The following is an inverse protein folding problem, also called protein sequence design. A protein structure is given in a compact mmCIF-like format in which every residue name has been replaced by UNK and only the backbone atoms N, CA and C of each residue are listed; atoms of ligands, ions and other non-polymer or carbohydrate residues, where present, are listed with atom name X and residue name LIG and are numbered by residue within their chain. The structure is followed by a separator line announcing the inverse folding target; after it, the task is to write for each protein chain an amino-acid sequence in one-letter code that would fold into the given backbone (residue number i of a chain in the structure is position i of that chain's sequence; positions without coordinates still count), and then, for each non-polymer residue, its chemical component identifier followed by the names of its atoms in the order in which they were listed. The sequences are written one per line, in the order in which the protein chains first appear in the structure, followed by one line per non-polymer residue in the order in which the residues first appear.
data_IF_721976537798
#
_entry.id   IF_721976537798
#
_cell.length_a   1.000
_cell.length_b   1.000
_cell.length_c   1.000
_cell.angle_alpha   90.00
_cell.angle_beta   90.00
_cell.angle_gamma   90.00
#
_symmetry.space_group_name_H-M   'P 1'
#
loop_
_entity.id
_entity.type
_entity.pdbx_description
1 polymer ?
#
# COMPACT_ATOMS: atom_id res chain seq x y z
N UNK A 1 56.21 -21.40 -18.67
CA UNK A 1 55.70 -20.37 -19.26
C UNK A 1 53.67 -20.69 -18.94
N UNK A 2 53.08 -19.68 -18.64
CA UNK A 2 51.90 -20.14 -18.15
C UNK A 2 50.94 -19.68 -19.80
N UNK A 3 49.75 -20.78 -19.84
CA UNK A 3 48.60 -20.21 -20.93
C UNK A 3 48.07 -18.69 -20.25
N UNK A 4 47.60 -18.28 -21.28
CA UNK A 4 46.56 -17.58 -20.91
C UNK A 4 45.27 -17.28 -21.02
N UNK A 5 44.42 -17.06 -19.65
CA UNK A 5 43.06 -17.72 -19.41
C UNK A 5 42.70 -16.37 -19.89
N UNK A 6 41.54 -16.63 -20.98
CA UNK A 6 40.75 -15.81 -21.61
C UNK A 6 39.72 -15.70 -20.61
N UNK A 7 39.54 -14.55 -20.25
CA UNK A 7 38.27 -13.93 -19.21
C UNK A 7 37.06 -14.51 -19.81
N UNK A 8 36.04 -15.13 -19.62
CA UNK A 8 34.83 -15.30 -20.06
C UNK A 8 34.23 -14.29 -18.94
N UNK A 9 34.15 -13.13 -19.85
CA UNK A 9 32.94 -12.22 -19.07
C UNK A 9 31.99 -12.35 -19.40
N UNK A 10 30.99 -13.18 -18.72
CA UNK A 10 29.83 -13.86 -18.06
C UNK A 10 28.93 -12.61 -18.95
N UNK A 11 27.66 -13.24 -19.46
CA UNK A 11 26.97 -11.76 -20.17
C UNK A 11 25.62 -12.15 -19.05
N UNK A 12 26.08 -11.53 -18.01
CA UNK A 12 24.48 -11.16 -16.95
C UNK A 12 24.48 -10.09 -16.63
N UNK A 13 24.80 -9.05 -17.18
CA UNK A 13 24.73 -7.68 -16.42
C UNK A 13 23.97 -6.75 -17.38
N UNK A 14 22.81 -7.59 -18.22
CA UNK A 14 21.43 -7.20 -19.09
C UNK A 14 20.31 -7.72 -19.14
N UNK A 15 20.12 -7.38 -17.91
CA UNK A 15 18.76 -7.90 -17.13
C UNK A 15 18.42 -7.14 -16.30
N UNK A 16 18.71 -6.10 -15.55
CA UNK A 16 18.21 -5.13 -14.72
C UNK A 16 16.76 -3.95 -15.15
N UNK A 17 16.50 -4.38 -16.16
CA UNK A 17 15.22 -3.99 -16.20
C UNK A 17 14.53 -4.86 -17.26
N UNK A 18 13.76 -6.28 -16.20
CA UNK A 18 12.36 -6.22 -16.41
C UNK A 18 10.95 -5.30 -16.42
N UNK A 19 11.65 -4.20 -17.31
CA UNK A 19 9.87 -3.58 -17.89
C UNK A 19 9.16 -5.05 -18.04
N UNK A 20 8.66 -5.30 -16.74
CA UNK A 20 7.31 -6.48 -16.80
C UNK A 20 6.36 -5.76 -17.64
N UNK A 21 5.67 -6.29 -18.39
CA UNK A 21 4.74 -5.95 -18.97
C UNK A 21 3.90 -5.79 -17.87
N UNK A 22 2.61 -4.44 -18.15
CA UNK A 22 1.89 -4.44 -16.55
C UNK A 22 1.09 -5.50 -16.94
N UNK A 23 0.74 -6.28 -16.14
CA UNK A 23 -0.29 -7.52 -15.63
C UNK A 23 -0.78 -7.22 -14.26
N UNK A 24 -0.15 -6.60 -13.64
CA UNK A 24 -0.78 -5.55 -12.47
C UNK A 24 -1.23 -4.72 -12.87
N UNK A 25 -2.90 -3.74 -12.82
CA UNK A 25 -2.72 -2.66 -12.44
C UNK A 25 -2.70 -2.40 -11.46
N UNK A 26 -1.20 -1.39 -11.06
CA UNK A 26 -0.88 -1.01 -10.25
C UNK A 26 -1.55 0.39 -9.72
N UNK A 27 -2.80 -0.05 -8.66
CA UNK A 27 -3.46 0.92 -8.39
C UNK A 27 -3.25 2.32 -7.63
N UNK A 28 -2.10 2.32 -7.97
CA UNK A 28 -0.89 3.34 -6.93
C UNK A 28 0.01 3.91 -8.03
N UNK A 29 -0.52 3.73 -9.10
CA UNK A 29 0.34 4.65 -10.42
C UNK A 29 -0.01 5.73 -10.76
N UNK A 30 0.79 6.58 -11.30
CA UNK A 30 0.64 8.15 -11.79
C UNK A 30 -0.62 8.40 -12.54
N UNK A 31 -1.16 7.39 -12.94
CA UNK A 31 -2.05 7.19 -14.52
C UNK A 31 -3.49 7.51 -13.40
N UNK A 32 -3.52 7.25 -12.13
CA UNK A 32 -4.28 7.61 -11.09
C UNK A 32 -4.26 8.38 -10.58
N UNK A 33 -3.67 9.45 -10.87
CA UNK A 33 -2.82 10.76 -9.83
C UNK A 33 -4.30 11.47 -9.19
N UNK A 34 -4.92 11.95 -10.41
CA UNK A 34 -6.10 12.73 -10.21
C UNK A 34 -6.97 11.77 -9.07
N UNK A 35 -7.51 11.10 -8.73
CA UNK A 35 -7.98 10.05 -7.59
C UNK A 35 -7.43 10.37 -6.26
N UNK A 36 -6.21 10.87 -6.07
CA UNK A 36 -5.23 11.49 -4.81
C UNK A 36 -4.77 12.42 -4.69
N UNK A 37 -4.06 13.01 -5.90
CA UNK A 37 -3.71 14.38 -5.99
C UNK A 37 -4.64 15.27 -6.06
N UNK A 38 -5.83 15.12 -6.49
CA UNK A 38 -6.49 16.19 -7.06
C UNK A 38 -6.57 16.27 -8.27
N UNK A 39 -7.34 17.05 -9.20
CA UNK A 39 -7.36 17.96 -10.09
C UNK A 39 -7.60 18.84 -9.31
N UNK A 40 -7.28 20.39 -9.89
CA UNK A 40 -7.27 21.89 -9.87
C UNK A 40 -8.86 21.91 -9.52
N UNK A 41 -9.43 21.25 -9.92
CA UNK A 41 -11.22 21.34 -9.74
C UNK A 41 -11.73 20.73 -8.54
N UNK A 42 -11.91 21.04 -7.20
CA UNK A 42 -11.55 20.84 -5.85
C UNK A 42 -13.52 19.53 -5.90
N UNK A 43 -13.97 19.69 -6.97
CA UNK A 43 -15.63 19.34 -6.57
C UNK A 43 -15.75 18.12 -6.01
N UNK A 44 -14.73 16.86 -6.26
CA UNK A 44 -15.38 15.77 -5.98
C UNK A 44 -13.89 15.42 -3.93
N UNK A 45 -13.55 16.19 -3.58
CA UNK A 45 -12.43 16.05 -2.13
C UNK A 45 -13.92 16.16 -1.12
N UNK A 46 -13.58 15.16 0.03
CA UNK A 46 -14.36 15.34 1.04
C UNK A 46 -13.52 15.89 2.31
N UNK A 47 -13.42 17.04 2.94
CA UNK A 47 -12.62 16.72 4.15
C UNK A 47 -13.07 16.46 5.38
N UNK A 48 -12.15 15.03 5.56
CA UNK A 48 -13.09 13.99 6.58
C UNK A 48 -12.15 14.65 7.85
N UNK A 49 -11.53 15.04 8.14
CA UNK A 49 -10.25 15.62 9.38
C UNK A 49 -9.85 17.44 8.97
N UNK A 50 -9.92 18.04 10.27
CA UNK A 50 -9.61 19.66 9.44
C UNK A 50 -9.40 19.73 11.15
N UNK A 51 -7.65 20.15 11.29
CA UNK A 51 -7.60 20.54 13.18
C UNK A 51 -6.56 21.35 13.00
N UNK A 52 -6.32 22.33 13.47
CA UNK A 52 -5.32 23.15 14.23
C UNK A 52 -3.99 23.03 14.86
N UNK A 53 -2.82 22.84 14.19
CA UNK A 53 -1.55 22.30 15.11
C UNK A 53 -1.10 23.30 15.85
N UNK A 54 -1.11 23.43 16.90
CA UNK A 54 -0.77 24.31 17.85
C UNK A 54 0.89 24.25 17.84
N UNK A 55 1.73 23.04 17.89
CA UNK A 55 2.87 23.11 17.47
C UNK A 55 3.98 22.93 16.61
N UNK A 56 2.90 23.88 15.30
CA UNK A 56 3.61 23.44 13.78
C UNK A 56 2.47 23.65 12.53
N UNK A 57 3.11 23.34 11.38
CA UNK A 57 2.53 23.35 10.62
C UNK A 57 1.22 24.27 9.92
N UNK A 58 0.55 24.64 11.03
CA UNK A 58 -1.00 25.53 10.83
C UNK A 58 -1.78 24.13 10.66
N UNK A 59 -2.38 24.44 9.65
CA UNK A 59 -3.89 23.26 9.64
C UNK A 59 -3.68 22.09 9.04
N UNK A 60 -3.43 20.90 9.78
CA UNK A 60 -3.74 19.32 9.18
C UNK A 60 -4.96 19.42 9.27
N UNK A 61 -4.99 18.45 7.99
CA UNK A 61 -6.09 18.18 7.42
C UNK A 61 -5.74 16.62 6.71
N UNK A 62 -7.22 16.06 6.31
CA UNK A 62 -7.35 14.60 5.33
C UNK A 62 -8.46 14.62 4.85
N UNK A 63 -8.15 14.65 3.10
CA UNK A 63 -8.96 14.48 2.47
C UNK A 63 -9.67 13.05 2.14
N UNK A 64 -10.27 13.13 1.73
CA UNK A 64 -11.05 11.95 0.74
C UNK A 64 -11.12 11.89 -0.55
N UNK A 65 -11.14 11.23 -1.33
CA UNK A 65 -10.84 11.36 -2.69
C UNK A 65 -11.64 9.89 -3.04
N UNK A 66 -12.81 9.54 -4.13
CA UNK A 66 -13.14 8.12 -5.02
C UNK A 66 -11.76 7.61 -5.41
N UNK A 67 -11.84 5.91 -5.14
CA UNK A 67 -10.96 5.11 -5.93
C UNK A 67 -11.55 4.42 -6.98
N UNK A 68 -11.52 4.52 -8.50
CA UNK A 68 -12.19 3.66 -9.57
C UNK A 68 -11.79 2.29 -9.31
N UNK A 69 -10.89 1.88 -8.35
CA UNK A 69 -10.19 0.35 -8.51
C UNK A 69 -10.31 -0.47 -6.80
N UNK A 70 -10.87 -1.13 -6.88
CA UNK A 70 -10.62 -2.33 -7.86
C UNK A 70 -12.23 -2.56 -8.11
N UNK A 71 -12.41 -3.22 -9.42
CA UNK A 71 -13.78 -2.78 -9.98
C UNK A 71 -14.56 -3.76 -8.85
N UNK A 72 -15.99 -3.18 -9.07
CA UNK A 72 -17.25 -3.97 -8.36
C UNK A 72 -17.24 -5.28 -8.97
N UNK A 73 -16.77 -5.69 -10.04
CA UNK A 73 -16.88 -7.52 -9.83
C UNK A 73 -15.83 -8.38 -9.24
N UNK A 74 -15.03 -7.50 -8.71
CA UNK A 74 -14.25 -8.36 -7.62
C UNK A 74 -14.32 -7.80 -5.86
N UNK A 75 -15.25 -6.95 -5.90
CA UNK A 75 -15.67 -6.93 -4.50
C UNK A 75 -16.22 -8.42 -3.58
N UNK A 76 -17.04 -9.44 -4.76
CA UNK A 76 -17.54 -10.42 -3.67
C UNK A 76 -16.34 -11.35 -3.22
N UNK A 77 -15.31 -11.14 -3.81
CA UNK A 77 -14.40 -12.34 -3.31
C UNK A 77 -13.46 -11.72 -2.16
N UNK A 78 -13.18 -10.18 -2.07
CA UNK A 78 -13.42 -9.56 -0.95
C UNK A 78 -13.90 -9.72 0.23
N UNK A 79 -15.28 -9.81 -0.12
CA UNK A 79 -16.22 -9.66 1.02
C UNK A 79 -16.24 -11.05 1.67
N UNK A 80 -16.14 -11.91 1.21
CA UNK A 80 -16.06 -13.60 1.38
C UNK A 80 -14.75 -13.26 2.21
N UNK A 81 -13.59 -12.54 1.92
CA UNK A 81 -12.38 -12.55 2.71
C UNK A 81 -12.44 -11.92 3.95
N UNK A 82 -12.99 -10.58 4.15
CA UNK A 82 -13.19 -10.66 5.21
C UNK A 82 -14.14 -11.24 5.94
N UNK A 83 -15.61 -11.77 5.60
CA UNK A 83 -15.78 -12.70 6.47
C UNK A 83 -15.26 -13.46 7.09
N UNK A 84 -14.32 -14.53 6.25
CA UNK A 84 -13.17 -15.52 7.06
C UNK A 84 -12.52 -15.02 7.78
N UNK A 85 -11.70 -13.61 7.88
CA UNK A 85 -10.89 -13.24 8.43
C UNK A 85 -11.50 -12.31 9.93
N UNK A 86 -12.74 -12.17 9.80
CA UNK A 86 -13.54 -11.59 10.61
C UNK A 86 -13.92 -13.12 11.79
N UNK A 87 -14.67 -13.84 11.24
CA UNK A 87 -14.59 -15.24 11.51
C UNK A 87 -13.14 -15.99 12.32
N UNK A 88 -11.81 -15.71 12.22
CA UNK A 88 -11.04 -15.76 12.90
C UNK A 88 -10.38 -15.21 14.00
N UNK A 89 -10.72 -13.64 13.69
CA UNK A 89 -9.91 -12.82 14.88
C UNK A 89 -11.58 -12.61 15.93
N UNK A 90 -12.80 -13.03 15.80
CA UNK A 90 -13.78 -13.39 16.51
C UNK A 90 -14.72 -14.59 16.78
N UNK A 91 -13.79 -15.52 17.40
CA UNK A 91 -14.47 -17.03 17.71
C UNK A 91 -15.46 -16.98 18.47
N UNK A 92 -16.76 -17.18 17.81
CA UNK A 92 -18.02 -17.62 18.85
C UNK A 92 -19.00 -16.38 18.52
N UNK A 93 -18.59 -15.39 17.92
CA UNK A 93 -20.00 -14.17 17.81
C UNK A 93 -20.97 -14.91 16.47
N UNK A 94 -21.98 -14.27 16.64
CA UNK A 94 -22.99 -15.33 15.51
C UNK A 94 -22.37 -14.59 13.87
N UNK A 95 -22.21 -15.43 13.25
CA UNK A 95 -21.73 -15.44 11.62
C UNK A 95 -22.58 -14.86 10.84
N UNK A 96 -24.14 -14.86 11.00
CA UNK A 96 -25.30 -14.43 10.24
C UNK A 96 -25.36 -13.10 9.92
N UNK A 97 -24.17 -12.62 9.71
CA UNK A 97 -23.86 -11.18 8.70
C UNK A 97 -22.83 -11.10 7.94
N UNK A 98 -23.52 -11.08 6.61
CA UNK A 98 -22.01 -10.89 5.51
C UNK A 98 -21.38 -9.20 5.42
N UNK A 99 -20.34 -9.29 4.84
CA UNK A 99 -19.77 -8.05 4.74
C UNK A 99 -20.16 -7.36 3.21
N UNK A 100 -20.03 -6.47 2.73
CA UNK A 100 -20.67 -5.75 2.31
C UNK A 100 -19.73 -4.42 1.96
N UNK A 101 -19.01 -4.04 0.60
CA UNK A 101 -17.99 -3.07 0.41
C UNK A 101 -18.75 -2.09 0.04
N UNK A 102 -18.44 -0.84 0.75
CA UNK A 102 -19.37 0.76 -0.11
C UNK A 102 -18.61 1.20 -0.70
N UNK A 103 -17.38 1.09 -1.09
CA UNK A 103 -16.59 1.21 -1.74
C UNK A 103 -14.65 1.65 -1.18
N UNK A 104 -14.50 2.30 -2.26
CA UNK A 104 -12.75 2.30 -1.99
C UNK A 104 -12.36 3.78 -2.10
N UNK A 105 -11.74 4.52 -1.41
CA UNK A 105 -10.98 5.91 -0.83
C UNK A 105 -9.42 5.98 -1.02
N UNK A 106 -8.89 7.37 -1.20
CA UNK A 106 -7.63 7.91 -0.83
C UNK A 106 -7.79 8.62 0.01
N UNK A 107 -7.49 8.03 0.95
CA UNK A 107 -7.16 9.22 1.77
C UNK A 107 -5.67 10.35 1.89
N UNK A 108 -5.48 11.07 1.99
CA UNK A 108 -4.19 11.99 1.71
C UNK A 108 -4.39 13.45 3.20
N UNK A 109 -3.11 12.84 3.40
CA UNK A 109 -3.38 13.92 4.86
C UNK A 109 -2.22 14.86 4.32
N UNK A 110 -2.37 15.97 4.56
CA UNK A 110 -2.12 17.61 4.58
C UNK A 110 -1.59 18.15 5.78
N UNK A 111 -0.39 18.49 5.67
CA UNK A 111 -0.11 19.53 7.03
C UNK A 111 -0.66 20.46 6.87
N UNK A 112 -0.16 21.28 5.62
CA UNK A 112 -1.08 23.01 5.35
C UNK A 112 -0.85 22.69 3.93
N UNK A 113 -2.17 23.66 3.56
CA UNK A 113 -2.53 23.63 2.34
C UNK A 113 -2.01 23.37 1.20
N UNK A 114 -0.69 23.29 0.92
CA UNK A 114 0.38 23.13 -0.31
C UNK A 114 0.85 21.67 0.50
N UNK A 115 1.53 20.96 0.94
CA UNK A 115 2.50 20.06 1.50
C UNK A 115 1.77 18.86 1.76
N UNK A 116 1.51 17.71 0.62
CA UNK A 116 0.71 16.63 0.95
C UNK A 116 2.02 16.02 1.12
N UNK A 117 1.57 15.26 2.22
CA UNK A 117 2.81 14.46 3.01
C UNK A 117 2.49 12.98 2.87
N UNK A 118 1.33 12.07 3.11
CA UNK A 118 0.76 10.73 2.92
C UNK A 118 -0.23 10.41 2.31
N UNK A 119 -0.62 9.69 1.69
CA UNK A 119 -1.57 9.11 0.47
C UNK A 119 -1.89 7.51 0.76
N UNK A 120 -2.63 7.09 1.59
CA UNK A 120 -3.22 6.02 1.95
C UNK A 120 -4.55 5.41 0.78
N UNK A 121 -4.52 4.42 0.03
CA UNK A 121 -6.26 3.76 0.07
C UNK A 121 -6.64 2.88 1.28
N UNK A 122 -8.13 3.41 1.21
CA UNK A 122 -8.97 2.51 1.90
C UNK A 122 -10.16 1.95 1.71
N UNK A 123 -10.37 0.92 1.87
CA UNK A 123 -11.69 0.53 1.70
C UNK A 123 -12.55 0.64 2.57
N UNK A 124 -13.73 0.73 2.11
CA UNK A 124 -14.99 0.98 3.62
C UNK A 124 -16.01 -0.13 3.17
N UNK A 125 -16.51 -1.09 3.95
CA UNK A 125 -17.41 -1.99 4.43
C UNK A 125 -18.09 -1.85 5.18
N UNK A 126 -19.87 -2.46 5.53
CA UNK A 126 -20.12 -2.47 6.99
C UNK A 126 -20.70 -4.08 6.99
N UNK A 127 -21.62 -4.48 7.97
CA UNK A 127 -22.11 -5.84 8.17
C UNK A 127 -23.36 -5.65 7.98
N UNK A 128 -23.92 -6.41 7.44
CA UNK A 128 -25.49 -6.73 7.29
C UNK A 128 -25.66 -7.14 8.08
N UNK A 129 -25.66 -7.10 9.05
CA UNK A 129 -26.36 -7.36 10.72
C UNK A 129 -26.52 -6.22 11.29
N UNK A 130 -25.49 -5.15 11.08
CA UNK A 130 -25.27 -4.40 11.87
C UNK A 130 -25.24 -3.05 10.80
N UNK A 131 -25.69 -2.74 9.91
CA UNK A 131 -25.78 -0.84 8.82
C UNK A 131 -25.41 -0.13 9.33
N UNK A 132 -24.93 0.46 10.30
CA UNK A 132 -24.89 1.45 11.18
C UNK A 132 -23.53 1.38 11.51
N UNK A 133 -22.82 0.00 11.74
CA UNK A 133 -21.14 0.11 11.90
C UNK A 133 -20.46 0.03 11.12
N UNK A 134 -19.09 0.62 10.72
CA UNK A 134 -18.80 1.03 9.78
C UNK A 134 -16.79 0.17 9.77
N UNK A 135 -16.58 -0.22 9.02
CA UNK A 135 -15.05 -0.70 8.93
C UNK A 135 -14.70 -0.14 8.22
N UNK A 136 -13.06 -0.30 8.17
CA UNK A 136 -12.15 0.63 7.20
C UNK A 136 -10.70 0.02 7.65
N UNK A 137 -10.45 -0.41 6.50
CA UNK A 137 -9.43 -1.16 5.77
C UNK A 137 -8.01 -0.74 4.82
N UNK A 138 -7.32 -0.48 5.55
CA UNK A 138 -5.96 0.10 4.52
C UNK A 138 -5.47 -0.76 3.17
N UNK A 139 -5.38 -0.69 2.69
CA UNK A 139 -5.17 -0.94 1.51
C UNK A 139 -3.33 -1.19 1.46
N UNK A 140 -2.58 -2.02 1.81
CA UNK A 140 -1.00 -2.19 2.09
C UNK A 140 -0.55 -2.22 0.47
N UNK A 141 -1.00 -2.73 -0.06
CA UNK A 141 -0.29 -3.25 -1.18
C UNK A 141 -0.63 -1.77 -2.74
N UNK A 142 -0.97 -0.45 -1.98
CA UNK A 142 -0.98 0.62 -3.02
C UNK A 142 -0.14 1.62 -2.30
N UNK A 143 1.29 1.34 -3.25
CA UNK A 143 2.05 2.84 -3.08
C UNK A 143 1.80 4.17 -3.73
N UNK A 144 0.79 4.91 -3.61
CA UNK A 144 0.30 5.83 -4.28
C UNK A 144 2.09 7.11 -4.96
N UNK A 145 2.60 7.47 -3.50
CA UNK A 145 3.70 8.35 -3.63
C UNK A 145 4.93 7.97 -4.18
N UNK A 146 5.27 8.27 -5.37
CA UNK A 146 6.57 7.39 -6.20
C UNK A 146 7.84 7.46 -5.49
N UNK A 147 7.88 8.12 -4.38
CA UNK A 147 9.14 8.08 -4.27
C UNK A 147 9.26 7.16 -3.01
N UNK A 148 8.38 6.65 -2.47
CA UNK A 148 8.21 5.46 -2.01
C UNK A 148 8.79 3.94 -2.62
N UNK A 149 7.84 4.29 -3.74
CA UNK A 149 8.19 3.36 -4.66
C UNK A 149 9.86 2.73 -5.14
N UNK A 150 10.52 4.31 -4.85
CA UNK A 150 11.88 4.07 -5.16
C UNK A 150 12.35 3.74 -4.08
N UNK A 151 11.86 4.27 -2.78
CA UNK A 151 12.66 4.13 -2.11
C UNK A 151 13.11 2.24 -1.42
N UNK A 152 11.35 1.76 -1.50
CA UNK A 152 11.38 0.43 -1.48
C UNK A 152 12.38 -0.52 -2.42
N UNK A 153 12.13 0.29 -3.86
CA UNK A 153 12.93 -0.37 -4.86
C UNK A 153 14.95 -0.39 -4.70
N UNK A 154 14.96 0.77 -4.20
CA UNK A 154 16.35 1.11 -3.71
C UNK A 154 16.77 0.37 -2.60
N UNK A 155 16.07 0.49 -1.36
CA UNK A 155 16.29 -0.39 -0.27
C UNK A 155 16.76 -2.03 -0.57
N UNK A 156 15.47 -2.30 -1.39
CA UNK A 156 15.77 -3.94 -1.21
C UNK A 156 16.69 -4.58 -2.47
N UNK A 157 17.05 -3.37 -3.18
CA UNK A 157 18.43 -3.74 -4.26
C UNK A 157 19.24 -3.66 -3.16
N UNK A 158 19.66 -2.94 -2.15
CA UNK A 158 20.92 -2.72 -1.38
C UNK A 158 21.03 -3.81 -0.58
N UNK A 159 19.67 -4.33 0.15
CA UNK A 159 19.91 -5.04 1.42
C UNK A 159 20.21 -6.71 0.18
N UNK A 160 19.49 -6.78 -1.27
CA UNK A 160 19.80 -7.96 -1.60
C UNK A 160 21.39 -7.97 -2.35
N UNK A 161 22.11 -6.90 -2.60
CA UNK A 161 23.55 -6.21 -2.64
C UNK A 161 24.49 -7.14 -1.36
N UNK A 162 23.90 -7.17 -0.08
CA UNK A 162 24.18 -6.99 0.82
C UNK A 162 24.60 -8.83 1.50
N UNK A 163 24.40 -9.86 0.18
CA UNK A 163 24.15 -10.74 0.61
C UNK A 163 22.93 -11.09 1.57
N UNK A 164 22.42 -10.52 1.72
CA UNK A 164 21.42 -10.78 2.80
C UNK A 164 19.90 -11.35 1.71
N UNK A 165 19.23 -12.95 2.38
CA UNK A 165 18.35 -14.07 2.00
C UNK A 165 17.45 -13.15 1.94
N UNK A 166 16.71 -12.65 0.81
CA UNK A 166 15.55 -11.71 0.88
C UNK A 166 14.82 -12.46 0.95
N UNK A 167 14.87 -13.70 -0.22
CA UNK A 167 14.08 -14.61 -0.82
C UNK A 167 13.39 -15.59 0.66
N UNK A 168 14.82 -15.70 2.05
CA UNK A 168 13.86 -16.42 3.46
C UNK A 168 13.38 -15.50 3.80
N UNK A 169 13.59 -14.33 3.66
CA UNK A 169 12.79 -13.53 4.53
C UNK A 169 11.31 -12.90 4.36
N UNK A 170 11.03 -12.96 3.20
CA UNK A 170 9.87 -13.29 1.90
C UNK A 170 9.46 -14.32 3.04
N UNK A 171 9.70 -15.58 2.71
CA UNK A 171 9.24 -16.66 3.31
C UNK A 171 8.77 -16.82 4.43
N UNK A 172 8.97 -16.18 5.51
CA UNK A 172 9.08 -15.74 6.95
C UNK A 172 10.24 -17.34 7.77
N UNK A 173 11.21 -17.36 6.80
CA UNK A 173 12.38 -18.23 7.21
C UNK A 173 13.57 -17.48 7.83
N UNK A 174 13.37 -16.03 7.50
CA UNK A 174 14.37 -15.33 8.19
C UNK A 174 13.99 -14.16 8.73
N UNK A 175 14.46 -13.48 9.69
CA UNK A 175 13.78 -12.27 10.42
C UNK A 175 14.42 -11.12 9.82
N UNK A 176 13.45 -10.41 9.40
CA UNK A 176 14.23 -8.98 9.05
C UNK A 176 13.37 -8.31 9.78
N UNK A 177 14.45 -7.12 10.33
CA UNK A 177 14.17 -5.65 11.25
C UNK A 177 14.13 -4.49 9.83
N UNK A 178 13.24 -3.72 10.19
CA UNK A 178 13.07 -2.57 9.23
C UNK A 178 12.81 -1.36 10.53
N UNK A 179 13.51 0.06 10.12
CA UNK A 179 12.63 1.20 11.21
C UNK A 179 12.44 1.89 9.96
N UNK A 180 11.25 2.40 10.36
CA UNK A 180 10.57 3.11 9.52
C UNK A 180 10.54 4.64 10.27
N UNK A 181 11.50 5.51 9.64
CA UNK A 181 11.42 7.04 9.94
C UNK A 181 10.35 8.27 8.76
N UNK A 182 9.28 8.58 9.54
CA UNK A 182 8.94 10.03 9.38
C UNK A 182 8.51 10.13 7.48
N UNK A 183 8.02 8.81 7.46
CA UNK A 183 6.80 8.53 5.99
C UNK A 183 5.13 9.37 6.06
N UNK A 184 5.09 9.09 7.63
CA UNK A 184 3.52 9.56 7.51
C UNK A 184 2.76 8.95 7.13
N UNK A 185 1.42 8.69 7.69
CA UNK A 185 0.47 7.33 6.91
C UNK A 185 0.41 6.19 6.95
N UNK A 186 1.53 5.82 7.61
CA UNK A 186 2.03 3.90 7.65
C UNK A 186 2.21 3.48 6.38
N UNK A 187 1.46 4.03 5.46
CA UNK A 187 1.43 3.27 3.57
C UNK A 187 2.80 2.40 3.81
N UNK A 188 4.25 2.77 4.06
CA UNK A 188 5.51 2.21 3.82
C UNK A 188 5.61 0.49 4.94
N UNK A 189 5.59 1.27 5.74
CA UNK A 189 5.67 -0.02 7.18
C UNK A 189 4.55 -0.71 6.77
N UNK A 190 3.56 -0.59 5.84
CA UNK A 190 2.10 -1.83 6.02
C UNK A 190 2.48 -2.41 4.77
N UNK A 191 3.07 -1.63 3.79
CA UNK A 191 3.13 -2.18 2.51
C UNK A 191 4.79 -3.28 2.78
N UNK A 192 5.32 -3.09 3.36
CA UNK A 192 6.70 -3.70 4.12
C UNK A 192 6.43 -4.79 4.36
N UNK A 193 5.24 -4.88 5.34
CA UNK A 193 4.97 -5.73 6.34
C UNK A 193 4.00 -7.40 5.06
N UNK A 194 3.30 -6.55 4.50
CA UNK A 194 2.52 -7.64 3.04
C UNK A 194 3.67 -7.85 2.02
N UNK A 195 4.32 -7.24 1.81
CA UNK A 195 5.37 -7.61 0.89
C UNK A 195 6.22 -9.06 1.45
N UNK A 196 6.75 -8.66 2.58
CA UNK A 196 8.24 -9.18 3.29
C UNK A 196 7.75 -10.35 4.59
N UNK A 197 5.94 -9.97 5.06
CA UNK A 197 5.40 -11.28 6.11
C UNK A 197 4.54 -11.79 5.95
N UNK A 198 3.67 -11.70 4.70
CA UNK A 198 2.78 -12.52 4.74
C UNK A 198 2.79 -13.74 2.96
N UNK A 199 3.54 -15.17 3.86
CA UNK A 199 2.91 -15.82 3.24
C UNK A 199 3.01 -17.48 4.10
N UNK A 200 2.33 -17.54 5.33
CA UNK A 200 2.59 -18.57 6.16
C UNK A 200 0.98 -19.07 5.83
#
# INVERSE_FOLDING_TARGET
MLPRAGLSWRRHARRLCTAVRPRIEDEGDWFYSSEWWGSDFESHSRAVLRSTSEKGNGVVSVFAYPSSRPNEVYWPETEKWLQQRYAEIKPGYEQNGHFRILGYQWRVLRFNDNTRQSTVKIMAAYREAEPHSLYFMQQAHCLAVPYLKSMVAVGMSAISSCHYELTAAIHGKKRMHILCIGHGGGSLPLFLELVLLVRV
#
